data_IF_587722738407
#
_entry.id   IF_587722738407
#
_cell.length_a   1.000
_cell.length_b   1.000
_cell.length_c   1.000
_cell.angle_alpha   90.00
_cell.angle_beta   90.00
_cell.angle_gamma   90.00
#
_symmetry.space_group_name_H-M   'P 1'
#
loop_
_entity.id
_entity.type
_entity.pdbx_description
1 polymer ?
#
# COMPACT_ATOMS: atom_id res chain seq x y z
N UNK A 1 9.69 14.73 -24.49
CA UNK A 1 9.94 13.99 -23.22
C UNK A 1 9.70 12.58 -23.70
N UNK A 2 8.73 11.85 -24.53
CA UNK A 2 8.69 10.49 -24.80
C UNK A 2 9.32 10.01 -25.09
N UNK A 3 9.53 10.99 -26.37
CA UNK A 3 10.60 10.46 -27.76
C UNK A 3 12.32 10.48 -27.37
N UNK A 4 12.08 11.44 -26.31
CA UNK A 4 13.82 11.15 -26.16
C UNK A 4 14.32 10.21 -24.88
N UNK A 5 13.34 9.41 -23.92
CA UNK A 5 13.41 8.65 -23.25
C UNK A 5 12.75 6.78 -23.71
N UNK A 6 11.99 7.07 -24.37
CA UNK A 6 11.14 6.25 -24.96
C UNK A 6 11.37 5.82 -26.18
N UNK A 7 10.91 4.55 -26.48
CA UNK A 7 11.08 4.30 -27.95
C UNK A 7 9.40 3.19 -27.71
N UNK A 8 8.84 3.26 -29.20
CA UNK A 8 7.82 2.05 -29.40
C UNK A 8 8.32 0.80 -29.25
N UNK A 9 7.44 -0.31 -28.68
CA UNK A 9 7.73 -1.64 -29.11
C UNK A 9 7.18 -1.88 -30.16
N UNK A 10 7.32 -2.66 -31.33
CA UNK A 10 7.40 -2.52 -32.73
C UNK A 10 5.97 -3.10 -32.90
N UNK A 11 5.08 -3.42 -32.44
CA UNK A 11 3.96 -3.87 -32.29
C UNK A 11 2.53 -3.25 -31.70
N UNK A 12 2.51 -2.20 -30.86
CA UNK A 12 1.51 -1.30 -30.69
C UNK A 12 1.70 -0.01 -30.64
N UNK A 13 1.22 0.88 -31.11
CA UNK A 13 0.87 2.44 -30.83
C UNK A 13 0.94 2.67 -29.48
N UNK A 14 0.62 2.12 -28.29
CA UNK A 14 0.18 2.44 -26.97
C UNK A 14 1.64 1.82 -25.96
N UNK A 15 2.24 0.77 -26.75
CA UNK A 15 3.41 0.82 -25.56
C UNK A 15 4.36 0.87 -26.03
N UNK A 16 4.98 1.96 -24.87
CA UNK A 16 6.03 2.39 -23.98
C UNK A 16 7.47 1.84 -23.76
N UNK A 17 8.56 1.54 -24.24
CA UNK A 17 9.72 0.85 -23.22
C UNK A 17 10.78 1.37 -23.04
N UNK A 18 11.29 2.05 -21.96
CA UNK A 18 12.30 3.15 -21.89
C UNK A 18 13.88 2.67 -22.74
N UNK A 19 14.65 3.51 -23.10
CA UNK A 19 15.66 2.97 -23.51
C UNK A 19 16.65 3.09 -22.23
N UNK A 20 17.29 1.69 -22.86
CA UNK A 20 18.73 0.75 -21.84
C UNK A 20 19.74 1.82 -21.53
N UNK A 21 19.78 2.65 -22.18
CA UNK A 21 21.21 3.70 -22.30
C UNK A 21 20.49 5.07 -21.97
N UNK A 22 18.95 5.30 -21.72
CA UNK A 22 18.60 6.73 -21.19
C UNK A 22 17.96 6.35 -20.04
N UNK A 23 18.32 5.34 -19.45
CA UNK A 23 17.40 4.88 -17.74
C UNK A 23 17.67 5.81 -16.54
N UNK A 24 19.25 6.21 -16.36
CA UNK A 24 19.96 6.83 -15.64
C UNK A 24 19.27 7.92 -15.80
N UNK A 25 19.76 8.84 -17.29
CA UNK A 25 19.11 10.35 -17.56
C UNK A 25 17.80 10.44 -16.95
N UNK A 26 16.48 9.19 -17.46
CA UNK A 26 15.36 8.94 -17.15
C UNK A 26 15.23 9.88 -15.63
N UNK A 27 16.00 8.83 -15.08
CA UNK A 27 15.58 8.84 -13.64
C UNK A 27 16.33 9.81 -12.68
N UNK A 28 17.27 10.27 -13.57
CA UNK A 28 17.97 11.54 -12.98
C UNK A 28 17.26 12.93 -13.14
N UNK A 29 16.32 12.58 -14.56
CA UNK A 29 15.48 13.65 -14.80
C UNK A 29 14.10 13.73 -13.55
N UNK A 30 13.45 12.40 -13.33
CA UNK A 30 12.61 12.09 -12.78
C UNK A 30 12.74 13.01 -11.33
N UNK A 31 14.14 12.84 -11.08
CA UNK A 31 14.91 13.05 -9.33
C UNK A 31 14.91 14.33 -8.83
N UNK A 32 14.64 15.57 -10.21
CA UNK A 32 14.46 16.76 -10.09
C UNK A 32 13.19 17.21 -9.65
N UNK A 33 12.19 16.57 -9.60
CA UNK A 33 10.94 17.08 -9.00
C UNK A 33 10.12 16.38 -8.19
N UNK A 34 10.77 14.71 -7.93
CA UNK A 34 10.27 13.54 -7.43
C UNK A 34 11.18 13.22 -6.16
N UNK A 35 11.42 12.57 -5.07
CA UNK A 35 11.62 12.03 -4.40
C UNK A 35 11.18 10.86 -3.90
N UNK A 36 11.83 9.63 -3.79
CA UNK A 36 11.73 8.56 -3.38
C UNK A 36 12.77 7.75 -2.61
N UNK A 37 11.99 7.92 -0.89
CA UNK A 37 12.55 6.92 0.10
C UNK A 37 12.36 6.25 0.45
N UNK A 38 13.21 5.24 1.00
CA UNK A 38 12.78 3.76 1.60
C UNK A 38 12.76 3.59 3.24
N UNK A 39 14.16 4.13 3.22
CA UNK A 39 14.53 4.46 4.92
C UNK A 39 16.01 5.36 5.16
N UNK A 40 16.00 5.99 6.58
CA UNK A 40 16.64 6.81 6.82
C UNK A 40 18.18 6.80 6.05
N UNK A 41 18.53 5.99 5.70
CA UNK A 41 20.04 5.38 5.25
C UNK A 41 20.15 5.86 3.67
N UNK A 42 19.10 6.22 3.12
CA UNK A 42 18.95 6.72 1.68
C UNK A 42 18.94 8.03 1.67
N UNK A 43 19.53 8.76 2.98
CA UNK A 43 19.82 10.24 2.74
C UNK A 43 20.81 10.52 3.96
N UNK A 44 21.51 9.25 4.16
CA UNK A 44 22.56 9.36 4.86
C UNK A 44 22.31 9.66 6.65
N UNK A 45 21.01 8.98 6.88
CA UNK A 45 21.10 9.15 8.38
C UNK A 45 20.77 8.07 8.86
N UNK A 46 21.03 7.52 9.98
CA UNK A 46 21.17 6.03 11.36
C UNK A 46 19.40 5.56 10.81
N UNK A 47 19.03 4.03 10.81
CA UNK A 47 18.14 3.09 10.25
C UNK A 47 17.62 3.09 11.34
N UNK A 48 17.76 3.24 12.75
CA UNK A 48 17.97 3.08 13.55
C UNK A 48 15.95 2.83 14.25
N UNK A 49 15.18 1.95 14.20
CA UNK A 49 14.25 2.12 14.27
C UNK A 49 13.20 2.29 13.23
N UNK A 50 13.83 2.08 12.08
CA UNK A 50 13.33 2.22 10.56
C UNK A 50 13.42 0.30 10.17
N UNK A 51 14.22 -0.69 10.10
CA UNK A 51 14.28 -1.11 9.96
C UNK A 51 12.93 -2.35 10.23
N UNK A 52 12.72 -3.21 8.94
CA UNK A 52 11.83 -4.03 9.28
C UNK A 52 11.87 -4.98 8.91
N UNK A 53 10.90 -6.25 9.67
CA UNK A 53 11.69 -7.85 9.73
C UNK A 53 11.04 -8.20 8.32
N UNK A 54 11.39 -9.41 8.20
CA UNK A 54 11.34 -10.22 6.91
C UNK A 54 10.19 -10.71 6.18
N UNK A 55 9.96 -9.96 5.10
CA UNK A 55 8.41 -9.94 4.74
C UNK A 55 8.29 -11.44 3.74
N UNK A 56 7.43 -12.19 4.58
CA UNK A 56 7.18 -13.85 3.67
C UNK A 56 6.11 -13.14 3.02
N UNK A 57 6.00 -14.09 1.47
CA UNK A 57 4.94 -13.78 0.96
C UNK A 57 4.79 -15.90 0.32
N UNK A 58 3.91 -16.15 1.08
CA UNK A 58 3.55 -17.42 0.53
C UNK A 58 2.77 -17.56 -0.34
N UNK A 59 2.73 -18.61 -1.09
CA UNK A 59 1.69 -18.68 -2.46
C UNK A 59 0.87 -20.14 -1.99
N UNK A 60 -0.16 -20.06 -2.14
CA UNK A 60 -1.17 -20.85 -1.72
C UNK A 60 -1.77 -21.17 -3.53
N UNK A 61 -1.62 -22.16 -4.18
CA UNK A 61 -2.41 -22.90 -4.61
C UNK A 61 -3.29 -24.13 -5.05
N UNK A 62 -4.13 -23.84 -5.29
CA UNK A 62 -5.58 -24.31 -5.20
C UNK A 62 -5.59 -25.46 -6.69
N UNK A 63 -5.46 -26.77 -6.30
CA UNK A 63 -5.92 -27.56 -7.47
C UNK A 63 -7.38 -27.26 -7.58
N UNK A 64 -7.91 -26.96 -8.78
CA UNK A 64 -9.40 -26.90 -9.52
C UNK A 64 -9.81 -28.47 -9.90
N UNK A 65 -11.03 -28.17 -9.41
CA UNK A 65 -11.36 -30.03 -10.13
C UNK A 65 -11.68 -30.23 -11.27
N UNK A 66 -11.48 -31.20 -12.05
CA UNK A 66 -11.75 -31.82 -13.16
C UNK A 66 -12.82 -31.22 -14.27
N UNK A 67 -12.94 -30.02 -15.05
CA UNK A 67 -14.44 -29.77 -15.43
C UNK A 67 -15.35 -30.46 -16.34
N UNK A 68 -15.82 -30.81 -16.75
CA UNK A 68 -16.48 -31.96 -17.60
C UNK A 68 -16.93 -30.75 -18.90
N UNK A 69 -15.54 -30.23 -19.41
CA UNK A 69 -15.86 -29.22 -20.70
C UNK A 69 -15.25 -29.97 -21.76
N UNK A 70 -15.23 -31.24 -22.26
CA UNK A 70 -14.39 -32.29 -23.08
C UNK A 70 -13.02 -32.26 -23.40
N UNK A 71 -12.36 -30.91 -22.57
CA UNK A 71 -11.04 -30.83 -22.56
C UNK A 71 -9.80 -31.62 -21.57
N UNK A 72 -9.02 -32.10 -21.61
CA UNK A 72 -8.02 -32.93 -20.71
C UNK A 72 -7.62 -31.81 -19.33
N UNK A 73 -7.43 -30.69 -19.49
CA UNK A 73 -7.43 -29.53 -18.82
C UNK A 73 -8.34 -28.44 -18.65
N UNK A 74 -8.66 -27.87 -17.27
CA UNK A 74 -8.98 -27.01 -17.33
C UNK A 74 -8.40 -25.34 -17.75
N UNK A 75 -9.20 -24.79 -18.23
CA UNK A 75 -8.54 -23.51 -19.42
C UNK A 75 -7.94 -22.51 -18.07
N UNK A 76 -6.98 -22.05 -18.64
CA UNK A 76 -6.41 -21.02 -18.36
C UNK A 76 -7.37 -19.89 -18.22
N UNK A 77 -7.44 -18.75 -17.10
CA UNK A 77 -7.75 -17.44 -17.84
C UNK A 77 -7.18 -16.62 -18.23
N UNK A 78 -7.55 -16.33 -19.58
CA UNK A 78 -6.61 -15.09 -20.42
C UNK A 78 -6.83 -13.94 -20.25
N UNK A 79 -7.45 -13.36 -20.08
CA UNK A 79 -8.29 -12.50 -19.98
C UNK A 79 -9.20 -11.78 -18.64
N UNK A 80 -9.74 -10.48 -18.31
CA UNK A 80 -9.79 -10.00 -17.16
C UNK A 80 -11.11 -10.74 -16.80
N UNK A 81 -12.33 -10.92 -17.98
CA UNK A 81 -13.47 -11.53 -17.73
C UNK A 81 -13.49 -12.67 -17.35
N UNK A 82 -12.84 -14.09 -17.97
CA UNK A 82 -12.21 -15.08 -17.68
C UNK A 82 -12.05 -14.98 -16.07
N UNK A 83 -11.46 -15.13 -15.93
CA UNK A 83 -10.61 -14.01 -14.61
C UNK A 83 -11.78 -13.61 -13.58
N UNK A 84 -12.70 -13.07 -13.63
CA UNK A 84 -13.19 -12.65 -12.84
C UNK A 84 -15.02 -13.69 -12.77
N UNK A 85 -14.40 -14.73 -14.07
CA UNK A 85 -15.70 -15.80 -14.08
C UNK A 85 -15.29 -16.62 -13.36
N UNK A 86 -13.77 -17.28 -13.00
CA UNK A 86 -12.94 -17.73 -12.60
C UNK A 86 -13.04 -17.42 -10.88
N UNK A 87 -12.92 -16.39 -10.56
CA UNK A 87 -13.15 -16.11 -9.09
C UNK A 87 -14.26 -16.75 -8.33
N UNK A 88 -15.53 -16.64 -9.35
CA UNK A 88 -17.06 -16.97 -8.66
C UNK A 88 -17.19 -18.18 -8.86
N UNK A 89 -16.36 -18.67 -9.99
CA UNK A 89 -16.55 -20.23 -9.64
C UNK A 89 -15.41 -21.36 -8.58
N UNK A 90 -14.60 -20.34 -8.54
CA UNK A 90 -13.55 -21.30 -7.39
C UNK A 90 -13.26 -20.64 -6.06
N UNK A 91 -14.36 -19.62 -5.82
CA UNK A 91 -14.09 -19.09 -4.24
C UNK A 91 -14.35 -19.85 -3.09
N UNK A 92 -15.12 -21.35 -3.04
CA UNK A 92 -15.40 -22.39 -2.25
C UNK A 92 -14.00 -22.91 -1.77
N UNK A 93 -13.22 -23.15 -2.55
CA UNK A 93 -11.94 -24.24 -2.57
C UNK A 93 -11.25 -23.25 -1.99
N UNK A 94 -11.01 -22.25 -2.97
CA UNK A 94 -9.95 -20.88 -2.10
C UNK A 94 -10.72 -21.21 -0.84
N UNK A 95 -11.44 -20.50 -0.25
CA UNK A 95 -11.79 -20.08 1.19
C UNK A 95 -11.91 -20.79 1.89
N UNK A 96 -12.08 -22.27 1.49
CA UNK A 96 -11.85 -23.27 2.33
C UNK A 96 -10.39 -23.75 2.80
N UNK A 97 -8.97 -23.11 1.80
CA UNK A 97 -7.87 -23.11 1.81
C UNK A 97 -7.67 -21.67 2.90
N UNK A 98 -8.17 -20.88 2.58
CA UNK A 98 -8.09 -19.44 3.69
C UNK A 98 -8.41 -19.96 5.21
N UNK A 99 -9.55 -20.82 5.32
CA UNK A 99 -10.24 -21.48 6.67
C UNK A 99 -9.23 -21.91 6.93
N UNK A 100 -8.51 -23.02 6.21
CA UNK A 100 -7.72 -23.78 6.80
C UNK A 100 -6.63 -23.35 7.34
N UNK A 101 -5.89 -21.99 6.60
CA UNK A 101 -4.64 -21.41 6.95
C UNK A 101 -4.90 -21.06 8.52
N UNK A 102 -6.00 -20.15 8.58
CA UNK A 102 -6.55 -19.28 9.90
C UNK A 102 -6.69 -20.22 10.91
N UNK A 103 -7.14 -21.28 10.65
CA UNK A 103 -7.50 -22.33 11.55
C UNK A 103 -6.15 -23.32 12.36
N UNK A 104 -5.16 -23.30 11.90
CA UNK A 104 -3.90 -23.71 11.96
C UNK A 104 -3.02 -22.99 12.76
N UNK A 105 -3.35 -20.94 12.80
CA UNK A 105 -2.89 -20.47 13.40
C UNK A 105 -3.75 -19.53 14.58
N UNK A 106 -4.37 -20.46 15.69
CA UNK A 106 -5.80 -19.87 16.48
C UNK A 106 -5.54 -18.78 17.14
N UNK A 107 -3.94 -18.28 17.64
CA UNK A 107 -4.05 -17.18 18.52
C UNK A 107 -3.52 -15.88 17.94
N UNK A 108 -3.48 -16.31 16.30
CA UNK A 108 -2.74 -15.17 15.55
C UNK A 108 -4.10 -13.89 14.35
N UNK A 109 -3.68 -12.94 14.46
CA UNK A 109 -4.33 -12.02 14.09
C UNK A 109 -4.33 -12.18 12.43
N UNK A 110 -5.57 -12.45 11.60
CA UNK A 110 -5.92 -12.17 10.68
C UNK A 110 -5.93 -10.81 9.68
N UNK A 111 -5.99 -10.52 8.58
CA UNK A 111 -6.71 -9.35 7.53
C UNK A 111 -6.28 -10.45 6.31
N UNK A 112 -8.60 -10.83 6.00
CA UNK A 112 -8.50 -11.76 4.85
C UNK A 112 -9.01 -10.73 3.83
N UNK A 113 -8.74 -10.21 2.79
CA UNK A 113 -8.43 -9.02 1.73
C UNK A 113 -9.51 -10.63 0.45
N UNK A 114 -10.87 -10.04 0.33
CA UNK A 114 -11.84 -10.38 -0.12
C UNK A 114 -11.98 -9.68 -1.88
N UNK A 115 -12.61 -9.91 -3.05
CA UNK A 115 -13.18 -9.55 -4.02
C UNK A 115 -14.96 -9.21 -4.28
N UNK A 116 -15.90 -10.03 -3.92
CA UNK A 116 -17.30 -10.35 -4.01
C UNK A 116 -17.97 -10.61 -2.40
N UNK A 117 -18.59 -9.78 -2.13
CA UNK A 117 -19.57 -10.09 -1.01
C UNK A 117 -20.30 -11.00 -0.43
N UNK A 118 -20.18 -12.32 -1.45
CA UNK A 118 -20.28 -13.53 -1.50
C UNK A 118 -19.38 -14.43 -1.21
N UNK A 119 -17.89 -13.92 -0.90
CA UNK A 119 -16.85 -14.37 -0.45
C UNK A 119 -16.88 -14.42 1.11
N UNK A 120 -17.36 -13.16 1.51
CA UNK A 120 -17.28 -12.57 2.48
C UNK A 120 -18.19 -13.26 3.73
N UNK A 121 -19.71 -13.85 2.96
CA UNK A 121 -20.56 -14.80 3.34
C UNK A 121 -20.29 -15.84 4.10
N UNK A 122 -19.22 -16.48 2.92
CA UNK A 122 -19.09 -17.97 2.99
C UNK A 122 -17.70 -18.10 4.16
N UNK A 123 -17.03 -17.20 4.08
CA UNK A 123 -16.00 -17.28 4.96
C UNK A 123 -16.40 -16.96 6.34
N UNK A 124 -17.81 -16.14 7.15
CA UNK A 124 -18.38 -16.22 7.86
C UNK A 124 -19.21 -17.28 8.75
N UNK A 125 -19.12 -18.11 7.59
CA UNK A 125 -20.16 -19.71 7.97
C UNK A 125 -18.68 -20.67 8.38
N UNK A 126 -17.35 -20.54 7.73
CA UNK A 126 -16.42 -21.21 8.66
C UNK A 126 -15.89 -20.78 9.24
N UNK A 127 -15.83 -19.56 9.66
CA UNK A 127 -14.74 -18.60 10.75
C UNK A 127 -15.57 -17.58 11.35
N UNK A 128 -16.40 -18.43 12.12
CA UNK A 128 -17.91 -17.75 12.93
C UNK A 128 -17.05 -16.42 13.87
N UNK A 129 -16.11 -16.07 14.63
CA UNK A 129 -15.43 -15.24 14.99
C UNK A 129 -14.56 -14.34 14.34
N UNK A 130 -14.67 -14.14 12.78
CA UNK A 130 -14.59 -13.12 12.04
C UNK A 130 -15.26 -11.93 12.10
N UNK A 131 -14.46 -10.89 11.38
CA UNK A 131 -15.66 -9.61 11.99
C UNK A 131 -15.57 -9.09 10.15
N UNK A 132 -16.45 -8.70 9.29
CA UNK A 132 -16.76 -8.84 8.21
C UNK A 132 -17.03 -6.55 8.27
N UNK A 133 -16.39 -6.18 7.77
CA UNK A 133 -16.63 -5.04 6.60
C UNK A 133 -16.91 -4.78 5.31
N UNK A 134 -17.82 -4.38 5.27
CA UNK A 134 -18.40 -3.78 3.64
C UNK A 134 -18.73 -2.64 3.17
N UNK A 135 -18.89 -2.45 2.19
CA UNK A 135 -18.53 -1.11 1.09
C UNK A 135 -20.20 -0.55 1.66
N UNK A 136 -21.51 -1.49 1.97
CA UNK A 136 -22.51 -1.11 2.05
C UNK A 136 -23.23 -0.74 3.44
N UNK A 137 -22.00 -1.19 4.62
CA UNK A 137 -22.47 -0.83 6.13
C UNK A 137 -22.44 0.76 6.29
N UNK A 138 -22.91 0.78 7.28
CA UNK A 138 -22.99 2.70 7.51
C UNK A 138 -21.78 3.01 8.00
N UNK A 139 -21.37 4.36 8.01
CA UNK A 139 -20.24 5.35 8.31
C UNK A 139 -19.40 4.51 9.58
N UNK A 140 -20.29 4.46 10.58
CA UNK A 140 -20.22 4.79 11.87
C UNK A 140 -19.81 3.28 12.17
N UNK A 141 -20.62 2.06 11.60
CA UNK A 141 -19.86 0.49 11.82
C UNK A 141 -18.92 0.39 10.97
N UNK A 142 -18.27 1.26 9.90
CA UNK A 142 -17.25 0.61 9.75
C UNK A 142 -16.18 1.17 10.34
N UNK A 143 -16.06 2.88 11.03
CA UNK A 143 -15.08 3.16 11.66
C UNK A 143 -14.93 2.42 12.67
N UNK A 144 -15.67 1.84 13.55
CA UNK A 144 -15.70 1.25 14.45
C UNK A 144 -14.82 -0.44 14.23
N UNK A 145 -15.49 -0.84 13.65
CA UNK A 145 -14.86 -1.94 13.14
C UNK A 145 -13.31 -2.12 12.66
N UNK A 146 -13.17 -1.22 11.77
CA UNK A 146 -11.93 -0.92 11.30
C UNK A 146 -10.78 -0.65 12.80
N UNK A 147 -11.46 0.13 12.94
CA UNK A 147 -10.94 0.62 14.78
C UNK A 147 -10.64 0.28 15.26
N UNK A 148 -11.53 -0.90 15.75
CA UNK A 148 -11.32 -2.03 16.70
C UNK A 148 -10.66 -3.30 16.45
N UNK A 149 -10.06 -3.68 15.01
CA UNK A 149 -9.22 -4.32 14.61
C UNK A 149 -7.82 -3.79 14.90
N UNK A 150 -7.36 -2.18 14.53
CA UNK A 150 -6.34 -1.87 14.91
C UNK A 150 -5.92 -2.06 16.42
N UNK A 151 -7.11 -1.80 17.34
CA UNK A 151 -7.36 -1.79 18.66
C UNK A 151 -6.84 -3.64 19.37
N UNK A 152 -7.08 -4.61 18.67
CA UNK A 152 -6.86 -5.59 18.88
C UNK A 152 -8.08 -6.85 19.28
N UNK A 153 -9.42 -5.70 18.99
CA UNK A 153 -10.53 -5.87 19.97
C UNK A 153 -11.20 -7.38 19.47
N UNK A 154 -10.86 -7.89 18.10
CA UNK A 154 -11.18 -8.94 17.49
C UNK A 154 -9.91 -9.59 16.53
N UNK A 155 -9.53 -10.75 16.31
CA UNK A 155 -8.75 -11.63 15.55
C UNK A 155 -8.69 -11.49 14.20
N UNK A 156 -9.85 -11.86 13.65
CA UNK A 156 -10.53 -11.90 12.25
C UNK A 156 -11.18 -10.45 11.69
N UNK A 157 -10.14 -9.79 10.70
CA UNK A 157 -11.33 -9.20 9.70
C UNK A 157 -11.06 -9.40 8.45
N UNK A 158 -12.42 -9.44 7.97
CA UNK A 158 -12.98 -9.38 6.24
C UNK A 158 -13.42 -8.27 5.69
N UNK A 159 -11.98 -7.94 4.78
CA UNK A 159 -12.86 -6.78 3.61
C UNK A 159 -12.20 -6.45 2.56
N UNK A 160 -12.55 -5.60 1.82
CA UNK A 160 -11.99 -5.54 0.16
C UNK A 160 -10.92 -4.86 0.52
N UNK A 161 -10.04 -4.75 -0.13
CA UNK A 161 -8.96 -3.88 -0.20
C UNK A 161 -8.71 -1.82 -0.80
N UNK A 162 -10.39 -1.99 -1.86
CA UNK A 162 -10.82 -0.52 -1.89
C UNK A 162 -11.78 -0.14 -0.19
N UNK A 163 -11.73 -0.84 1.00
CA UNK A 163 -12.50 -0.21 2.24
C UNK A 163 -11.62 0.08 3.00
N UNK A 164 -10.81 -0.80 3.29
CA UNK A 164 -9.21 -0.55 4.54
C UNK A 164 -7.80 -0.39 3.63
N UNK A 165 -7.75 0.00 2.36
CA UNK A 165 -6.35 -0.10 1.78
C UNK A 165 -5.91 1.38 2.28
N UNK A 166 -6.63 2.53 2.37
CA UNK A 166 -6.01 3.71 2.66
C UNK A 166 -5.76 4.03 4.10
N UNK A 167 -4.82 4.73 4.83
CA UNK A 167 -5.30 5.56 5.95
C UNK A 167 -5.56 4.82 7.13
N UNK A 168 -5.09 3.61 7.01
CA UNK A 168 -5.57 2.68 8.75
C UNK A 168 -3.51 1.80 8.35
N UNK A 169 -3.76 1.50 10.04
CA UNK A 169 -2.70 1.35 10.95
C UNK A 169 -3.16 -0.13 11.40
N UNK A 170 -2.38 -1.34 10.90
CA UNK A 170 -2.77 -2.64 11.33
C UNK A 170 -1.13 -3.69 11.59
N UNK A 171 -0.32 -3.04 12.44
CA UNK A 171 0.64 -3.34 13.54
C UNK A 171 0.67 -4.55 14.07
N UNK A 172 -0.88 -4.36 15.02
CA UNK A 172 -1.10 -5.34 15.38
C UNK A 172 -1.52 -7.06 14.76
N UNK A 173 -1.38 -6.82 13.45
CA UNK A 173 -1.70 -7.74 12.78
C UNK A 173 -0.43 -7.93 11.66
N UNK A 174 0.20 -9.41 11.60
CA UNK A 174 1.75 -9.50 10.92
C UNK A 174 1.14 -10.40 9.91
N UNK A 175 -0.01 -11.27 9.68
CA UNK A 175 -0.89 -12.24 8.74
C UNK A 175 -1.96 -11.70 8.14
N UNK A 176 -1.88 -11.84 6.38
CA UNK A 176 -2.61 -11.14 5.96
C UNK A 176 -3.18 -12.20 4.50
N UNK A 177 -4.02 -12.41 4.18
CA UNK A 177 -4.48 -12.98 3.12
C UNK A 177 -5.07 -12.64 1.69
N UNK A 178 -4.65 -12.94 1.06
CA UNK A 178 -5.37 -12.23 -0.23
C UNK A 178 -6.26 -13.43 -0.42
N UNK A 179 -6.98 -13.74 -0.68
CA UNK A 179 -8.43 -14.46 -1.36
C UNK A 179 -8.57 -14.28 -2.75
N UNK A 180 -8.36 -13.77 -2.81
CA UNK A 180 -8.78 -12.72 -4.08
C UNK A 180 -7.78 -12.16 -4.39
N UNK A 181 -7.15 -12.33 -5.24
CA UNK A 181 -5.57 -11.28 -5.69
C UNK A 181 -6.37 -11.23 -7.17
N UNK A 182 -6.32 -9.64 -7.21
CA UNK A 182 -6.84 -8.66 -8.35
C UNK A 182 -5.08 -8.39 -9.26
N UNK A 183 -5.60 -8.16 -10.40
CA UNK A 183 -4.63 -7.35 -11.56
C UNK A 183 -3.95 -6.30 -11.10
N UNK A 184 -4.63 -5.31 -9.98
CA UNK A 184 -4.20 -4.21 -9.02
C UNK A 184 -2.96 -4.49 -8.41
N UNK A 185 -1.60 -4.55 -9.11
CA UNK A 185 -0.16 -4.76 -8.04
C UNK A 185 -0.43 -3.41 -6.63
N UNK A 186 -1.05 -1.68 -7.22
CA UNK A 186 -1.03 -1.22 -6.15
C UNK A 186 -1.70 -1.22 -5.07
N UNK A 187 -2.53 -1.75 -5.28
CA UNK A 187 -4.04 -2.28 -4.52
C UNK A 187 -3.48 -3.14 -2.93
N UNK A 188 -2.79 -4.03 -3.90
CA UNK A 188 -2.45 -4.81 -3.41
C UNK A 188 -0.77 -5.11 -2.15
N UNK A 189 -0.15 -3.97 -2.97
CA UNK A 189 0.94 -2.80 -2.26
C UNK A 189 0.72 -2.39 -1.13
N UNK A 190 -0.16 -1.36 -1.28
CA UNK A 190 -1.25 -0.62 -0.03
C UNK A 190 -1.74 -1.62 0.78
N UNK A 191 -2.27 -2.70 0.64
CA UNK A 191 -2.91 -3.58 1.44
C UNK A 191 -1.90 -4.14 2.09
N UNK A 192 -0.16 -4.51 1.67
CA UNK A 192 0.54 -5.18 2.61
C UNK A 192 0.80 -3.96 3.68
N UNK A 193 1.25 -3.06 3.19
CA UNK A 193 1.30 -1.05 3.96
C UNK A 193 0.53 -1.21 5.11
N UNK A 194 -0.16 -1.99 5.07
CA UNK A 194 -1.28 -1.52 6.50
C UNK A 194 -0.22 -2.30 7.57
N UNK A 195 0.05 -3.94 7.25
CA UNK A 195 1.19 -4.09 8.73
C UNK A 195 2.50 -4.46 8.07
N UNK A 196 2.88 -4.19 7.11
CA UNK A 196 3.91 -4.08 6.93
C UNK A 196 4.83 -2.58 6.45
N UNK A 197 4.66 -1.82 7.99
CA UNK A 197 5.23 -0.48 7.55
C UNK A 197 6.64 -0.71 9.44
N UNK A 198 6.57 0.92 9.51
CA UNK A 198 7.99 1.27 10.35
C UNK A 198 7.03 0.96 11.60
N UNK A 199 7.99 0.09 12.98
CA UNK A 199 7.47 0.02 13.84
C UNK A 199 7.05 -1.64 14.22
N UNK A 200 6.65 -2.22 12.72
CA UNK A 200 6.10 -3.74 12.50
C UNK A 200 7.70 -4.69 13.58
N UNK A 201 7.20 -5.18 14.81
CA UNK A 201 8.19 -5.80 15.05
C UNK A 201 8.31 -7.70 14.72
N UNK A 202 7.13 -8.44 14.19
CA UNK A 202 6.94 -9.43 13.75
C UNK A 202 7.27 -9.62 12.54
N UNK A 203 7.65 -11.00 12.40
CA UNK A 203 7.73 -11.24 10.87
C UNK A 203 6.39 -10.96 9.91
N UNK A 204 6.23 -10.35 8.74
CA UNK A 204 5.06 -10.35 7.93
C UNK A 204 4.45 -11.20 7.19
N UNK A 205 3.72 -11.90 7.02
CA UNK A 205 3.42 -13.39 6.31
C UNK A 205 1.95 -12.64 5.23
N UNK A 206 2.05 -12.89 4.24
CA UNK A 206 1.23 -12.64 2.97
C UNK A 206 1.19 -13.63 2.14
N UNK A 207 -0.33 -14.16 2.23
CA UNK A 207 -0.66 -15.61 1.77
C UNK A 207 -1.63 -14.97 0.44
N UNK A 208 -0.75 -15.53 -0.89
CA UNK A 208 -1.84 -15.12 -1.95
C UNK A 208 -2.32 -16.37 -2.23
N UNK A 209 -4.09 -16.60 -2.01
CA UNK A 209 -4.47 -17.68 -2.11
C UNK A 209 -4.94 -17.50 -3.81
N UNK A 210 -4.48 -18.82 -4.51
CA UNK A 210 -4.88 -18.79 -6.22
C UNK A 210 -5.34 -19.91 -6.55
N UNK A 211 -5.74 -20.15 -7.74
CA UNK A 211 -6.17 -21.55 -8.54
C UNK A 211 -4.99 -22.03 -9.79
N UNK A 212 -4.50 -23.01 -9.80
CA UNK A 212 -3.98 -23.57 -10.67
C UNK A 212 -4.09 -22.91 -12.11
N UNK A 213 -5.64 -22.47 -12.21
CA UNK A 213 -6.57 -21.90 -13.62
C UNK A 213 -5.75 -20.14 -13.57
N UNK A 214 -5.36 -19.34 -12.61
CA UNK A 214 -4.98 -18.11 -12.56
C UNK A 214 -3.50 -18.09 -12.48
N UNK A 215 -2.94 -18.55 -12.92
CA UNK A 215 -1.55 -18.57 -13.28
C UNK A 215 -0.88 -17.34 -13.85
N UNK A 216 -1.54 -17.02 -15.15
CA UNK A 216 -1.77 -15.45 -15.32
C UNK A 216 -1.41 -14.27 -14.53
N UNK A 217 -2.25 -14.49 -13.37
CA UNK A 217 -2.60 -13.11 -12.79
C UNK A 217 -1.25 -12.88 -11.68
N UNK A 218 -0.82 -14.04 -11.43
CA UNK A 218 0.53 -14.28 -10.86
C UNK A 218 1.18 -14.05 -11.60
N UNK A 219 1.96 -14.12 -12.73
CA UNK A 219 2.88 -13.99 -13.73
C UNK A 219 2.74 -12.11 -13.58
N UNK A 220 1.38 -11.80 -14.27
CA UNK A 220 1.30 -10.49 -14.10
C UNK A 220 1.66 -9.46 -12.80
N UNK A 221 1.40 -10.25 -12.10
CA UNK A 221 1.53 -9.75 -10.52
C UNK A 221 3.36 -9.70 -9.83
N UNK A 222 3.87 -10.88 -10.18
CA UNK A 222 5.36 -10.94 -10.11
C UNK A 222 6.05 -10.38 -10.84
N UNK A 223 5.87 -9.81 -12.20
CA UNK A 223 6.22 -8.73 -13.24
C UNK A 223 6.17 -7.97 -12.65
N UNK A 224 4.84 -7.14 -12.25
CA UNK A 224 4.33 -5.59 -11.64
C UNK A 224 5.76 -5.34 -10.54
N UNK A 225 5.55 -6.58 -9.63
CA UNK A 225 6.21 -6.53 -8.49
C UNK A 225 7.44 -6.33 -8.73
N UNK A 226 8.55 -6.71 -9.35
CA UNK A 226 9.78 -6.93 -10.37
C UNK A 226 9.83 -5.65 -10.59
N UNK A 227 9.04 -4.79 -11.20
CA UNK A 227 9.18 -3.85 -11.85
C UNK A 227 9.28 -2.71 -10.83
N UNK A 228 8.18 -2.73 -10.16
CA UNK A 228 8.27 -1.78 -9.12
C UNK A 228 10.10 -1.65 -7.88
N UNK A 229 10.40 -2.95 -7.61
CA UNK A 229 11.33 -2.90 -6.92
C UNK A 229 12.87 -1.98 -7.96
N UNK A 230 13.16 -2.67 -8.90
CA UNK A 230 13.62 -2.17 -9.65
C UNK A 230 12.89 -0.25 -9.93
N UNK A 231 12.15 -0.07 -10.51
CA UNK A 231 12.11 1.23 -10.45
C UNK A 231 12.18 2.06 -8.83
N UNK A 232 12.03 1.47 -7.48
CA UNK A 232 12.65 2.04 -6.32
C UNK A 232 13.74 2.42 -6.05
N UNK A 233 14.84 1.40 -6.88
CA UNK A 233 16.35 1.21 -6.84
C UNK A 233 16.86 2.38 -7.68
N UNK A 234 16.24 2.32 -9.00
CA UNK A 234 16.69 3.37 -9.84
C UNK A 234 16.09 5.02 -9.16
N UNK A 235 15.21 5.04 -8.25
CA UNK A 235 14.66 6.28 -7.90
C UNK A 235 15.29 6.54 -6.79
N UNK A 236 15.86 5.79 -5.87
CA UNK A 236 16.47 6.06 -4.84
C UNK A 236 18.19 6.61 -5.15
N UNK A 237 18.70 5.77 -5.75
CA UNK A 237 19.65 6.58 -6.70
C UNK A 237 19.69 7.31 -7.09
N UNK A 238 18.74 8.13 -7.89
CA UNK A 238 18.74 9.13 -8.68
C UNK A 238 18.78 10.41 -7.50
N UNK A 239 17.36 10.27 -6.34
CA UNK A 239 17.75 10.84 -5.25
C UNK A 239 18.77 11.34 -4.80
N UNK A 240 19.86 10.04 -4.65
CA UNK A 240 21.16 10.36 -3.44
C UNK A 240 21.77 10.86 -4.15
N UNK A 241 22.08 10.55 -5.71
CA UNK A 241 22.85 11.21 -6.50
C UNK A 241 22.50 13.18 -6.55
N UNK A 242 20.97 13.44 -6.71
CA UNK A 242 20.82 15.11 -6.66
C UNK A 242 20.83 15.44 -5.39
N UNK A 243 20.62 14.78 -3.87
CA UNK A 243 20.73 15.48 -2.93
C UNK A 243 22.34 15.38 -2.40
N UNK A 244 23.11 14.44 -2.75
CA UNK A 244 24.28 15.25 -2.73
C UNK A 244 25.64 15.90 -3.65
N UNK A 245 24.68 16.47 -5.05
CA UNK A 245 24.75 17.64 -5.49
C UNK A 245 24.63 19.12 -4.69
N UNK A 246 23.38 18.60 -4.17
CA UNK A 246 22.68 19.79 -3.79
C UNK A 246 22.98 20.20 -2.36
N UNK A 247 23.45 19.15 -1.29
CA UNK A 247 23.98 19.29 -0.39
C UNK A 247 25.74 19.51 -0.38
N UNK A 248 26.54 19.28 -1.44
CA UNK A 248 28.01 19.32 -1.50
C UNK A 248 27.87 21.18 -2.09
N UNK A 249 26.89 21.46 -2.18
CA UNK A 249 26.48 23.13 -2.57
C UNK A 249 26.14 23.72 -1.34
N UNK A 250 25.73 23.23 -0.41
CA UNK A 250 25.63 23.99 1.17
C UNK A 250 26.16 23.00 2.05
N UNK A 251 26.99 23.42 3.04
CA UNK A 251 26.86 23.43 4.69
C UNK A 251 25.59 23.90 5.14
N UNK A 252 24.56 23.10 5.47
CA UNK A 252 23.64 23.69 5.83
C UNK A 252 23.83 23.19 7.52
N UNK A 253 23.77 24.54 8.36
CA UNK A 253 23.76 24.87 9.42
C UNK A 253 22.30 24.62 9.60
N UNK A 254 21.70 23.21 10.98
CA UNK A 254 20.93 22.56 11.25
C UNK A 254 20.03 24.22 11.94
N UNK A 255 19.25 25.06 11.09
CA UNK A 255 18.70 25.91 11.54
C UNK A 255 17.08 25.73 11.74
N UNK A 256 16.30 25.64 12.49
CA UNK A 256 15.09 25.50 12.70
C UNK A 256 14.02 26.24 11.87
N UNK A 257 15.05 27.16 10.41
CA UNK A 257 14.17 28.06 9.56
C UNK A 257 15.49 27.94 8.86
N UNK A 258 14.99 27.65 7.44
CA UNK A 258 15.49 27.57 5.91
C UNK A 258 14.80 28.39 4.95
N UNK A 259 15.89 29.79 4.83
CA UNK A 259 15.34 30.66 3.87
C UNK A 259 16.26 31.13 2.68
N UNK A 260 15.33 30.77 1.26
CA UNK A 260 16.29 31.01 -0.01
C UNK A 260 15.51 31.82 -0.54
N UNK A 261 15.89 32.43 -1.73
CA UNK A 261 15.40 33.50 -3.10
C UNK A 261 14.14 32.41 -3.55
N UNK A 262 14.21 31.14 -3.39
CA UNK A 262 12.97 30.08 -3.87
C UNK A 262 12.23 29.63 -2.56
N UNK A 263 12.51 29.41 -1.48
CA UNK A 263 12.31 28.43 -0.72
C UNK A 263 12.09 29.03 0.72
N UNK A 264 10.91 29.17 1.55
CA UNK A 264 11.36 29.76 2.76
C UNK A 264 10.31 28.19 4.18
N UNK A 265 11.49 27.40 4.42
CA UNK A 265 10.88 26.26 5.19
C UNK A 265 10.86 27.04 6.51
N UNK A 266 9.75 26.21 7.91
CA UNK A 266 9.54 27.29 8.74
C UNK A 266 9.18 25.80 9.94
N UNK A 267 10.06 25.47 10.63
CA UNK A 267 9.32 24.85 11.92
C UNK A 267 8.46 25.03 12.94
N UNK A 268 7.94 24.57 13.38
CA UNK A 268 6.90 25.77 14.43
C UNK A 268 5.46 24.78 13.97
N UNK A 269 4.46 25.17 15.24
CA UNK A 269 3.18 25.98 14.91
C UNK A 269 2.43 26.62 13.46
N UNK A 270 1.91 25.56 12.74
CA UNK A 270 1.59 26.22 11.35
C UNK A 270 0.26 27.69 11.53
N UNK A 271 -0.06 27.63 12.78
CA UNK A 271 -1.44 28.34 12.97
C UNK A 271 -0.19 29.71 13.45
N UNK A 272 0.84 29.59 13.74
CA UNK A 272 1.60 30.64 14.90
C UNK A 272 2.57 31.06 13.99
N UNK A 273 2.90 30.36 12.72
CA UNK A 273 3.98 30.51 11.71
C UNK A 273 3.63 31.69 10.35
N UNK A 274 2.02 30.95 10.18
CA UNK A 274 0.96 31.21 8.92
C UNK A 274 0.76 32.92 9.26
N UNK A 275 0.76 33.39 10.55
CA UNK A 275 0.41 34.88 10.79
C UNK A 275 1.80 35.56 10.86
N UNK A 276 2.96 35.08 10.36
CA UNK A 276 3.94 35.90 9.89
C UNK A 276 4.36 35.81 8.53
N UNK A 277 3.75 35.31 7.56
CA UNK A 277 3.52 35.55 6.49
C UNK A 277 2.36 36.82 6.20
N UNK A 278 2.92 37.38 4.84
CA UNK A 278 2.45 38.56 4.52
C UNK A 278 0.95 38.27 4.19
N UNK A 279 -0.27 39.09 4.49
CA UNK A 279 -1.43 39.39 3.87
C UNK A 279 -1.34 39.31 2.10
N UNK A 280 -1.93 38.39 1.30
CA UNK A 280 -2.15 38.35 -0.14
C UNK A 280 -0.82 37.79 -0.88
N UNK A 281 -0.17 37.44 -0.04
CA UNK A 281 1.22 37.20 -0.69
C UNK A 281 1.38 35.46 -1.10
N UNK A 282 0.40 34.45 -1.29
CA UNK A 282 -0.21 33.32 -1.25
C UNK A 282 -0.75 32.90 -2.32
N UNK A 283 -0.26 32.62 -3.85
CA UNK A 283 -0.84 32.42 -4.15
C UNK A 283 -1.49 30.57 -4.60
N UNK A 284 -1.26 29.52 -3.85
CA UNK A 284 -1.51 28.30 -3.60
C UNK A 284 -1.47 27.44 -2.86
N UNK A 285 -2.22 27.09 -1.62
CA UNK A 285 -1.96 25.99 -0.72
C UNK A 285 -1.91 25.12 -1.43
N UNK A 286 -1.45 23.93 -1.16
CA UNK A 286 -1.53 22.29 -0.86
C UNK A 286 -0.94 21.67 0.47
N UNK A 287 -2.16 21.31 1.39
CA UNK A 287 -1.84 20.72 2.50
C UNK A 287 -3.09 19.23 2.41
N UNK A 288 -2.37 18.48 3.41
CA UNK A 288 -2.60 17.16 4.12
C UNK A 288 -2.77 17.29 5.48
N UNK A 289 -4.19 17.68 5.46
CA UNK A 289 -4.40 17.79 7.05
C UNK A 289 -4.82 16.33 7.92
N UNK A 290 -4.36 16.31 9.26
CA UNK A 290 -3.88 14.94 9.73
C UNK A 290 -5.43 14.88 9.74
N UNK A 291 -5.84 13.34 10.08
CA UNK A 291 -7.32 12.60 10.08
C UNK A 291 -7.49 12.56 11.25
N UNK A 292 -8.02 13.67 11.84
CA UNK A 292 -8.50 14.11 13.50
C UNK A 292 -9.26 12.51 13.81
N UNK A 293 -8.98 12.44 14.88
CA UNK A 293 -8.76 10.64 15.99
C UNK A 293 -8.46 9.75 15.34
N UNK A 294 -7.76 9.59 13.86
CA UNK A 294 -7.26 8.70 13.12
C UNK A 294 -5.56 8.50 13.79
N UNK A 295 -4.96 9.38 13.93
CA UNK A 295 -3.61 9.26 14.27
C UNK A 295 -3.29 10.36 15.20
N UNK A 296 -2.93 10.04 15.90
CA UNK A 296 -2.09 10.97 17.07
C UNK A 296 -0.76 11.46 16.85
N UNK A 297 -0.03 12.06 16.37
CA UNK A 297 1.13 12.40 15.97
C UNK A 297 1.63 12.80 17.12
N UNK A 298 1.60 13.79 18.46
CA UNK A 298 2.19 13.93 19.23
C UNK A 298 1.11 14.09 20.54
N UNK A 299 1.75 14.30 21.89
CA UNK A 299 0.86 14.68 23.01
C UNK A 299 0.40 16.17 23.49
N UNK A 300 0.90 17.29 22.38
CA UNK A 300 0.50 18.57 22.16
C UNK A 300 -1.28 18.86 21.96
N UNK A 301 -1.49 19.83 22.41
CA UNK A 301 -2.63 20.66 22.38
C UNK A 301 -2.89 21.23 21.07
N UNK A 302 -1.86 21.14 20.55
CA UNK A 302 -1.74 21.87 19.16
C UNK A 302 -1.81 20.38 17.53
N UNK A 303 -1.40 19.64 17.79
CA UNK A 303 -1.60 18.41 17.24
C UNK A 303 -3.51 18.02 17.00
N UNK A 304 -3.55 18.48 16.03
CA UNK A 304 -5.07 18.72 15.10
C UNK A 304 -5.35 17.05 15.50
N UNK A 305 -4.68 15.96 14.92
CA UNK A 305 -4.67 14.58 15.14
C UNK A 305 -5.53 14.26 16.46
N UNK A 306 -4.98 15.26 17.25
CA UNK A 306 -5.75 14.87 19.08
C UNK A 306 -7.07 15.13 18.89
N UNK A 307 -7.87 15.88 17.82
CA UNK A 307 -9.12 16.63 17.89
C UNK A 307 -10.21 15.35 18.28
N UNK A 308 -11.73 15.54 18.81
CA UNK A 308 -12.59 14.46 18.93
C UNK A 308 -13.26 14.80 18.21
N UNK A 309 -13.16 15.65 16.83
CA UNK A 309 -14.67 15.24 15.57
C UNK A 309 -13.80 16.38 14.67
N UNK A 310 -14.60 16.14 13.77
CA UNK A 310 -14.59 17.48 12.53
C UNK A 310 -14.49 18.48 13.00
N UNK A 311 -15.44 19.04 13.43
CA UNK A 311 -16.45 20.52 13.62
C UNK A 311 -14.67 20.88 14.85
N UNK A 312 -14.19 20.18 15.83
CA UNK A 312 -12.70 20.86 16.74
C UNK A 312 -12.05 21.02 15.78
N UNK A 313 -11.24 20.15 14.77
CA UNK A 313 -11.03 19.60 13.76
C UNK A 313 -10.61 21.27 12.95
N UNK A 314 -11.99 21.85 12.78
CA UNK A 314 -12.04 23.08 11.81
C UNK A 314 -12.16 24.40 12.71
N UNK A 315 -12.38 24.07 14.10
CA UNK A 315 -12.69 25.70 14.59
C UNK A 315 -11.45 25.59 14.71
#
# INVERSE_FOLDING_TARGET
MLAMYFVHDGGSTSDWRLKGHAVQAFWDFVSTWAVMLNKPSDIGFDDTGYSLPPLNVVQEIVETPKRNNGMFFNPVAVNATDFHKELRETYEIRLNKVAEIVNAHPNENFIIWIGHDQEGKYLLNLLPDAIEVKGSDNKQYKKDKLLGFGRGEFRILITKLKIAQFGLNYQNCHNQIYASLDFSFEATYQGIRRSYRFGQMEQVNIYLVTTDTMQNVKDSFDKKQKAFVEMQKYMTEATNRNLKNILSLRKMETTKEYKSDKCDIRLGDCIKQIQTIPDDSIGLSIFSPPFAELYTYSDKLEDMGNSKDYQEFFT
#
